data_IF_410406876023
#
_entry.id   IF_410406876023
#
_cell.length_a   1.000
_cell.length_b   1.000
_cell.length_c   1.000
_cell.angle_alpha   90.00
_cell.angle_beta   90.00
_cell.angle_gamma   90.00
#
_symmetry.space_group_name_H-M   'P 1'
#
loop_
_entity.id
_entity.type
_entity.pdbx_description
1 polymer ?
#
# COMPACT_ATOMS: atom_id res chain seq x y z
N UNK A 1 -19.57 -5.32 21.95
CA UNK A 1 -18.92 -4.42 23.25
C UNK A 1 -20.05 -3.56 23.49
N UNK A 2 -20.12 -2.46 24.53
CA UNK A 2 -21.42 -2.12 25.17
C UNK A 2 -20.79 -0.43 25.49
N UNK A 3 -21.09 0.63 24.94
CA UNK A 3 -20.76 1.82 25.42
C UNK A 3 -19.46 2.37 24.69
N UNK A 4 -19.26 2.19 23.31
CA UNK A 4 -17.73 2.47 23.49
C UNK A 4 -18.12 4.35 23.14
N UNK A 5 -16.66 4.78 23.72
CA UNK A 5 -16.74 6.41 23.79
C UNK A 5 -15.39 6.38 23.01
N UNK A 6 -15.48 7.26 22.33
CA UNK A 6 -13.88 7.79 21.57
C UNK A 6 -13.35 9.18 21.91
N UNK A 7 -12.31 9.78 22.35
CA UNK A 7 -11.84 10.87 22.63
C UNK A 7 -11.02 11.10 21.46
N UNK A 8 -10.57 12.45 21.61
CA UNK A 8 -9.43 13.30 20.81
C UNK A 8 -8.59 13.90 21.22
N UNK A 9 -7.29 13.85 21.18
CA UNK A 9 -6.41 14.58 21.98
C UNK A 9 -5.09 15.28 21.04
N UNK A 10 -5.04 16.25 20.78
CA UNK A 10 -4.51 17.84 19.81
C UNK A 10 -3.74 18.42 21.15
N UNK A 11 -2.31 18.16 21.52
CA UNK A 11 -1.43 18.90 22.59
C UNK A 11 -0.25 18.50 23.19
N UNK A 12 0.03 19.07 23.85
CA UNK A 12 1.27 18.23 24.71
C UNK A 12 1.01 17.32 25.79
N UNK A 13 1.53 16.32 25.19
CA UNK A 13 1.63 15.07 26.50
C UNK A 13 2.44 15.07 27.17
N UNK A 14 2.12 14.98 28.60
CA UNK A 14 1.04 14.36 29.46
C UNK A 14 -0.21 15.25 29.56
N UNK A 15 0.05 16.61 29.09
CA UNK A 15 -0.62 17.78 30.49
C UNK A 15 -1.76 18.00 29.59
N UNK A 16 -2.06 17.82 28.11
CA UNK A 16 -3.50 17.85 27.69
C UNK A 16 -4.63 17.50 27.40
N UNK A 17 -5.77 17.57 27.83
CA UNK A 17 -6.79 16.64 28.29
C UNK A 17 -6.99 16.07 26.87
N UNK A 18 -8.11 15.11 26.90
CA UNK A 18 -9.07 14.16 25.92
C UNK A 18 -10.03 15.11 25.73
N UNK A 19 -10.74 14.93 24.68
CA UNK A 19 -11.55 15.96 24.26
C UNK A 19 -12.89 14.83 23.23
N UNK A 20 -13.68 14.74 23.95
CA UNK A 20 -15.02 13.26 23.34
C UNK A 20 -15.59 14.19 22.49
N UNK A 21 -15.33 12.83 21.34
CA UNK A 21 -15.85 13.14 20.08
C UNK A 21 -17.63 12.46 20.00
N UNK A 22 -18.63 13.67 20.00
CA UNK A 22 -19.80 12.08 19.88
C UNK A 22 -20.19 11.75 18.57
N UNK A 23 -19.46 12.43 17.56
CA UNK A 23 -19.77 11.51 16.20
C UNK A 23 -19.16 10.63 15.79
N UNK A 24 -17.92 11.02 16.78
CA UNK A 24 -16.69 9.39 15.94
C UNK A 24 -17.69 7.98 17.20
N UNK A 25 -17.77 8.37 18.25
CA UNK A 25 -18.51 7.81 19.56
C UNK A 25 -19.52 7.08 18.95
N UNK A 26 -20.60 7.72 18.13
CA UNK A 26 -21.54 7.40 17.60
C UNK A 26 -21.29 6.15 16.43
N UNK A 27 -19.88 6.55 15.66
CA UNK A 27 -19.67 6.20 14.64
C UNK A 27 -19.37 4.32 14.79
N UNK A 28 -18.37 4.25 16.17
CA UNK A 28 -17.76 3.24 16.56
C UNK A 28 -18.95 2.27 17.12
N UNK A 29 -20.10 3.27 17.97
CA UNK A 29 -20.91 2.40 18.64
C UNK A 29 -21.97 1.52 17.40
N UNK A 30 -21.95 2.00 16.39
CA UNK A 30 -22.75 1.71 15.17
C UNK A 30 -21.65 0.33 14.68
N UNK A 31 -20.19 0.37 14.45
CA UNK A 31 -19.18 -0.63 13.77
C UNK A 31 -19.27 -1.68 15.46
N UNK A 32 -19.44 -1.53 16.62
CA UNK A 32 -19.70 -2.38 17.54
C UNK A 32 -20.84 -2.83 18.16
N UNK A 33 -21.72 -2.11 17.80
CA UNK A 33 -23.58 -3.01 17.95
C UNK A 33 -23.44 -4.34 18.05
N UNK A 34 -23.17 -4.82 16.58
CA UNK A 34 -23.16 -6.44 16.29
C UNK A 34 -22.33 -7.45 17.25
N UNK A 35 -22.71 -8.61 17.32
CA UNK A 35 -21.74 -9.97 18.11
C UNK A 35 -20.67 -10.13 17.12
N UNK A 36 -19.89 -10.59 17.50
CA UNK A 36 -18.41 -11.01 16.66
C UNK A 36 -18.67 -12.55 17.40
N UNK A 37 -18.25 -13.24 16.55
CA UNK A 37 -17.47 -14.60 16.58
C UNK A 37 -16.38 -14.86 16.29
N UNK A 38 -15.63 -15.86 17.22
CA UNK A 38 -14.32 -16.11 16.24
C UNK A 38 -14.13 -17.12 17.40
N UNK A 39 -13.08 -18.15 16.85
CA UNK A 39 -12.34 -19.27 17.39
C UNK A 39 -11.70 -19.05 18.53
N UNK A 40 -11.41 -19.91 19.93
CA UNK A 40 -10.25 -19.50 20.45
C UNK A 40 -9.68 -20.65 21.41
N UNK A 41 -8.49 -21.50 21.48
CA UNK A 41 -8.24 -22.31 21.76
C UNK A 41 -7.37 -22.32 22.52
N UNK A 42 -6.34 -22.66 23.72
CA UNK A 42 -5.58 -22.38 24.04
C UNK A 42 -4.77 -21.30 24.12
N UNK A 43 -5.77 -20.15 24.20
CA UNK A 43 -4.78 -18.71 23.77
C UNK A 43 -4.62 -18.38 23.04
N UNK A 44 -5.02 -19.13 21.59
CA UNK A 44 -4.77 -18.46 20.26
C UNK A 44 -6.10 -18.27 19.61
N UNK A 45 -5.92 -16.87 18.92
CA UNK A 45 -7.14 -16.86 18.36
C UNK A 45 -7.31 -17.10 17.28
N UNK A 46 -8.39 -17.69 16.54
CA UNK A 46 -8.50 -18.43 15.01
C UNK A 46 -9.16 -17.80 14.20
N UNK A 47 -9.47 -18.23 13.94
CA UNK A 47 -10.71 -17.33 12.76
C UNK A 47 -12.03 -16.59 13.07
N UNK A 48 -11.93 -14.85 12.46
CA UNK A 48 -12.97 -14.32 13.49
C UNK A 48 -14.46 -14.64 12.29
N UNK A 49 -15.55 -14.05 12.54
CA UNK A 49 -17.01 -14.26 11.95
C UNK A 49 -17.71 -13.19 11.95
N UNK A 50 -17.96 -12.10 11.00
CA UNK A 50 -19.04 -11.14 11.00
C UNK A 50 -20.08 -11.55 10.09
N UNK A 51 -20.91 -10.28 10.23
CA UNK A 51 -21.70 -10.07 8.90
C UNK A 51 -21.54 -9.74 7.79
N UNK A 52 -21.92 -9.98 6.49
CA UNK A 52 -21.51 -9.84 5.13
C UNK A 52 -20.94 -8.15 4.97
N UNK A 53 -22.36 -7.13 5.77
CA UNK A 53 -21.80 -5.75 5.24
C UNK A 53 -21.02 -5.19 6.15
N UNK A 54 -20.82 -5.88 7.26
CA UNK A 54 -19.70 -5.19 8.08
C UNK A 54 -18.49 -5.07 7.68
N UNK A 55 -18.42 -3.30 7.57
CA UNK A 55 -16.94 -2.82 7.43
C UNK A 55 -15.36 -3.45 7.59
N UNK A 56 -14.38 -3.39 7.27
CA UNK A 56 -13.51 -3.47 7.31
C UNK A 56 -12.32 -3.25 8.67
N UNK A 57 -12.98 -1.71 8.53
CA UNK A 57 -12.47 -1.25 9.75
C UNK A 57 -13.17 -1.91 11.10
N UNK A 58 -14.55 -1.95 11.25
CA UNK A 58 -14.34 -2.67 12.15
C UNK A 58 -14.20 -3.53 12.85
N UNK A 59 -13.94 -4.64 11.84
CA UNK A 59 -13.54 -5.60 11.81
C UNK A 59 -12.05 -5.52 12.49
N UNK A 60 -11.44 -4.31 12.10
CA UNK A 60 -9.87 -4.44 12.50
C UNK A 60 -9.35 -3.95 13.86
N UNK A 61 -10.93 -3.22 14.30
CA UNK A 61 -11.07 -2.90 15.52
C UNK A 61 -11.28 -3.52 16.58
N UNK A 62 -11.92 -5.12 16.25
CA UNK A 62 -11.83 -5.93 17.21
C UNK A 62 -10.52 -7.18 16.95
N UNK A 63 -10.24 -7.19 15.62
CA UNK A 63 -8.82 -7.98 16.09
C UNK A 63 -8.10 -6.73 17.21
N UNK A 64 -7.77 -5.55 17.29
CA UNK A 64 -7.35 -5.19 18.02
C UNK A 64 -7.59 -5.37 19.32
N UNK A 65 -8.70 -5.57 19.67
CA UNK A 65 -8.88 -6.27 21.00
C UNK A 65 -8.79 -7.48 20.97
N UNK A 66 -9.08 -9.02 20.14
CA UNK A 66 -8.37 -10.03 20.31
C UNK A 66 -7.00 -10.49 19.93
N UNK A 67 -6.39 -9.32 19.84
CA UNK A 67 -4.85 -9.33 19.82
C UNK A 67 -4.56 -9.90 21.16
N UNK A 68 -5.06 -8.70 22.06
CA UNK A 68 -4.82 -8.91 23.48
C UNK A 68 -4.88 -10.10 24.40
N UNK A 69 -6.06 -11.03 23.85
CA UNK A 69 -6.35 -12.35 24.23
C UNK A 69 -5.14 -13.45 23.30
N UNK A 70 -4.24 -13.14 22.21
CA UNK A 70 -3.50 -13.93 21.62
C UNK A 70 -2.12 -13.94 22.88
N UNK A 71 -2.63 -15.36 23.19
CA UNK A 71 -0.73 -16.19 23.91
C UNK A 71 -0.89 -17.39 24.18
N UNK A 72 0.64 -17.85 23.73
CA UNK A 72 1.22 -18.97 23.29
C UNK A 72 1.57 -19.15 24.28
N UNK A 73 1.60 -20.30 25.36
CA UNK A 73 2.23 -20.89 26.30
C UNK A 73 2.65 -21.92 26.13
N UNK A 74 3.79 -22.27 26.45
CA UNK A 74 4.20 -23.82 26.21
C UNK A 74 4.40 -23.91 27.40
N UNK A 75 3.90 -25.16 28.17
CA UNK A 75 4.18 -25.73 29.23
C UNK A 75 5.64 -26.53 30.05
N UNK A 76 6.53 -26.41 29.00
CA UNK A 76 7.61 -26.50 29.49
C UNK A 76 8.95 -25.74 29.81
N UNK A 77 8.24 -24.20 29.59
CA UNK A 77 9.85 -23.16 29.01
C UNK A 77 8.61 -22.55 29.99
N UNK A 78 10.05 -21.66 30.70
CA UNK A 78 9.56 -20.27 31.39
C UNK A 78 9.53 -19.13 30.34
N UNK A 79 10.59 -19.44 30.16
CA UNK A 79 11.75 -18.45 28.96
C UNK A 79 11.67 -18.49 27.62
N UNK A 80 11.20 -17.85 26.14
CA UNK A 80 11.03 -18.97 24.91
C UNK A 80 10.57 -17.87 23.88
N UNK A 81 11.21 -18.13 22.72
CA UNK A 81 11.04 -16.98 21.41
C UNK A 81 10.00 -17.98 21.35
N UNK A 82 9.45 -17.75 19.88
CA UNK A 82 8.75 -18.16 18.50
C UNK A 82 8.71 -17.11 17.48
N UNK A 83 7.85 -17.45 16.26
CA UNK A 83 7.01 -16.62 15.45
C UNK A 83 5.94 -16.73 15.92
N UNK A 84 5.15 -15.33 15.94
CA UNK A 84 4.05 -15.34 16.24
C UNK A 84 3.00 -14.32 15.58
N UNK A 85 1.43 -15.06 14.92
CA UNK A 85 0.39 -14.30 14.59
C UNK A 85 0.14 -13.05 15.82
N UNK A 86 -0.05 -12.12 14.79
CA UNK A 86 -0.90 -11.14 15.84
C UNK A 86 -1.43 -9.85 14.78
N UNK A 87 -2.25 -8.84 15.01
CA UNK A 87 -2.72 -7.63 13.86
C UNK A 87 -1.50 -7.53 13.39
N UNK A 88 -0.05 -7.13 13.57
CA UNK A 88 0.57 -6.44 12.60
C UNK A 88 1.71 -7.62 11.77
N UNK A 89 0.95 -8.65 12.16
CA UNK A 89 1.35 -9.72 11.06
C UNK A 89 2.06 -11.35 11.74
N UNK A 90 3.03 -11.94 11.27
CA UNK A 90 3.80 -13.13 12.14
C UNK A 90 5.08 -12.45 12.64
N UNK A 91 5.64 -12.44 13.65
CA UNK A 91 6.79 -11.72 14.42
C UNK A 91 7.35 -12.09 15.27
N UNK A 92 8.70 -12.30 15.54
CA UNK A 92 9.66 -12.65 16.31
C UNK A 92 8.98 -12.07 17.73
N UNK A 93 8.53 -13.07 18.48
CA UNK A 93 8.11 -12.74 19.88
C UNK A 93 8.63 -13.75 21.34
N UNK A 94 8.85 -12.87 22.12
CA UNK A 94 9.56 -13.51 23.35
C UNK A 94 8.78 -13.22 23.97
N UNK A 95 8.43 -14.57 25.35
CA UNK A 95 7.60 -14.57 26.30
C UNK A 95 8.69 -14.73 27.86
N UNK A 96 8.42 -13.75 28.51
CA UNK A 96 8.67 -14.27 30.01
C UNK A 96 7.65 -14.90 31.40
N UNK A 97 7.63 -15.74 31.84
CA UNK A 97 6.17 -16.10 32.59
C UNK A 97 7.46 -16.48 34.17
N UNK A 98 6.35 -15.43 34.83
CA UNK A 98 6.79 -15.26 36.14
C UNK A 98 5.50 -16.59 37.27
N UNK A 99 5.73 -17.33 37.38
CA UNK A 99 4.62 -17.67 38.04
C UNK A 99 4.87 -18.18 39.43
N UNK A 100 3.85 -17.54 40.01
CA UNK A 100 3.72 -17.40 41.69
C UNK A 100 2.36 -18.05 41.89
N UNK A 101 3.07 -19.59 41.75
CA UNK A 101 2.06 -20.25 42.25
C UNK A 101 0.95 -20.28 43.89
N UNK A 102 2.42 -20.01 45.24
CA UNK A 102 2.20 -19.51 46.28
C UNK A 102 0.95 -19.41 46.29
N UNK A 103 0.76 -17.94 45.85
CA UNK A 103 0.04 -16.63 45.20
C UNK A 103 -1.27 -17.02 44.23
N UNK A 104 -1.32 -18.14 43.63
CA UNK A 104 -2.40 -18.51 42.70
C UNK A 104 -2.74 -17.48 41.77
N UNK A 105 -1.34 -17.06 41.37
CA UNK A 105 -1.41 -16.27 40.01
C UNK A 105 0.12 -16.29 39.73
N UNK A 106 0.02 -15.29 37.76
CA UNK A 106 1.43 -15.50 37.34
C UNK A 106 0.81 -14.21 36.44
N UNK A 107 2.33 -13.75 36.01
CA UNK A 107 2.85 -12.27 35.52
C UNK A 107 3.73 -12.97 34.58
N UNK A 108 2.67 -13.02 32.98
CA UNK A 108 3.15 -12.74 31.93
C UNK A 108 3.55 -11.72 31.21
N UNK A 109 5.15 -11.59 30.35
CA UNK A 109 5.39 -10.33 29.92
C UNK A 109 5.66 -10.80 28.30
N UNK A 110 5.22 -10.54 27.48
CA UNK A 110 5.43 -10.81 26.06
C UNK A 110 5.87 -9.39 25.23
N UNK A 111 7.15 -9.69 24.49
CA UNK A 111 7.52 -8.70 23.38
C UNK A 111 7.59 -8.93 22.12
N UNK A 112 6.84 -8.21 21.36
CA UNK A 112 7.19 -9.11 19.92
C UNK A 112 8.15 -7.27 19.32
N UNK A 113 9.30 -8.28 18.53
CA UNK A 113 10.10 -7.29 17.42
C UNK A 113 9.17 -7.20 16.27
N UNK A 114 8.80 -5.74 16.02
CA UNK A 114 7.78 -5.63 15.01
C UNK A 114 8.98 -5.09 13.38
N UNK A 115 10.18 -5.50 13.70
CA UNK A 115 11.15 -5.20 12.89
C UNK A 115 11.62 -6.40 12.26
N UNK A 116 11.39 -7.55 12.90
CA UNK A 116 11.65 -9.07 12.39
C UNK A 116 10.48 -9.93 12.55
N UNK A 117 9.82 -9.37 11.26
CA UNK A 117 8.53 -10.31 11.16
C UNK A 117 8.80 -11.12 9.69
N UNK A 118 8.56 -12.46 9.82
CA UNK A 118 8.16 -13.33 8.43
C UNK A 118 7.11 -12.61 7.67
N UNK A 119 6.16 -11.84 8.11
CA UNK A 119 5.17 -11.59 7.68
C UNK A 119 4.46 -10.34 8.15
N UNK A 120 4.57 -9.07 7.30
CA UNK A 120 4.54 -7.93 8.08
C UNK A 120 3.12 -7.57 7.65
N UNK A 121 1.88 -7.08 8.00
CA UNK A 121 0.60 -5.78 7.74
C UNK A 121 1.09 -4.81 7.72
N UNK A 122 2.15 -4.07 6.26
CA UNK A 122 2.39 -3.09 6.17
C UNK A 122 1.87 -2.74 4.22
N UNK A 123 1.89 -1.59 3.75
CA UNK A 123 1.56 -0.81 2.76
C UNK A 123 2.64 -0.17 2.30
N UNK A 124 3.45 -0.34 1.17
CA UNK A 124 4.24 0.65 1.15
C UNK A 124 4.09 1.61 -0.43
N UNK A 125 3.87 2.56 -0.62
CA UNK A 125 3.20 3.67 -1.80
C UNK A 125 4.74 4.35 -1.97
N UNK A 126 4.85 4.74 -3.30
CA UNK A 126 6.10 5.35 -4.07
C UNK A 126 7.53 4.61 -3.62
N UNK A 127 7.40 3.45 -2.84
CA UNK A 127 9.03 2.78 -2.95
C UNK A 127 9.37 2.11 -4.10
N UNK A 128 8.73 1.99 -4.81
CA UNK A 128 9.21 0.47 -5.83
C UNK A 128 10.43 1.30 -6.34
N UNK A 129 11.20 2.36 -6.75
CA UNK A 129 12.10 2.97 -6.97
C UNK A 129 13.48 3.05 -6.32
N UNK A 130 13.05 2.53 -4.95
CA UNK A 130 13.70 2.51 -3.47
C UNK A 130 14.82 1.09 -3.89
N UNK A 131 15.75 1.24 -3.54
CA UNK A 131 16.92 0.09 -3.93
C UNK A 131 17.52 -0.04 -2.72
N UNK A 132 17.75 -1.24 -1.78
CA UNK A 132 18.75 -1.64 -0.68
C UNK A 132 19.91 -1.35 -0.83
N UNK A 133 21.11 -0.50 -0.76
CA UNK A 133 22.14 -0.18 -0.55
C UNK A 133 23.17 -0.85 0.57
N UNK A 134 23.63 -1.77 -0.41
CA UNK A 134 24.52 -3.33 0.51
C UNK A 134 25.63 -2.72 1.27
N UNK A 135 25.96 -1.51 0.67
CA UNK A 135 27.39 -0.98 1.20
C UNK A 135 27.12 0.51 1.93
N UNK A 136 25.67 0.53 1.90
CA UNK A 136 25.74 1.53 3.46
C UNK A 136 25.49 0.79 4.63
N UNK A 137 25.85 1.74 5.91
CA UNK A 137 25.53 1.43 7.21
C UNK A 137 24.10 0.58 7.81
N UNK A 138 24.17 -0.21 8.14
CA UNK A 138 23.03 -0.82 8.33
C UNK A 138 23.01 -0.70 9.60
N UNK A 139 23.19 0.00 10.22
CA UNK A 139 23.28 0.43 11.58
C UNK A 139 21.35 0.90 12.29
N UNK A 140 21.25 1.61 11.57
CA UNK A 140 20.30 2.21 12.15
C UNK A 140 18.87 1.97 11.08
N UNK A 141 17.92 0.95 11.06
CA UNK A 141 16.92 1.27 10.62
C UNK A 141 15.92 2.29 10.69
N UNK A 142 15.39 2.87 10.06
CA UNK A 142 14.45 4.18 9.34
C UNK A 142 13.46 4.49 10.29
N UNK A 143 12.85 2.95 10.65
CA UNK A 143 11.60 2.32 11.39
C UNK A 143 12.22 1.28 12.49
N UNK A 144 11.67 1.64 13.50
CA UNK A 144 11.94 0.20 14.85
C UNK A 144 10.67 0.53 15.51
N UNK A 145 10.41 -0.97 15.83
CA UNK A 145 8.76 -0.87 16.01
C UNK A 145 8.85 -2.23 17.07
N UNK A 146 8.55 -2.17 18.49
CA UNK A 146 8.47 -2.96 19.27
C UNK A 146 7.02 -2.88 19.96
N UNK A 147 6.30 -3.94 20.49
CA UNK A 147 5.38 -4.05 21.17
C UNK A 147 5.40 -5.11 22.56
N UNK A 148 4.95 -4.20 24.03
CA UNK A 148 5.25 -5.16 24.90
C UNK A 148 3.96 -5.77 25.65
N UNK A 149 3.57 -7.00 26.20
CA UNK A 149 2.15 -7.25 26.81
C UNK A 149 2.34 -7.81 28.36
N UNK A 150 1.25 -7.21 29.12
CA UNK A 150 1.56 -7.74 30.72
C UNK A 150 0.62 -7.94 31.01
N UNK A 151 0.71 -9.63 30.92
CA UNK A 151 -0.81 -9.93 31.17
C UNK A 151 -0.83 -10.73 32.84
N UNK A 152 -1.82 -10.59 33.42
CA UNK A 152 -2.12 -11.04 34.69
C UNK A 152 -3.03 -12.14 35.03
N UNK A 153 -2.60 -13.14 35.66
CA UNK A 153 -3.53 -14.38 35.59
C UNK A 153 -3.87 -14.71 36.94
N UNK A 154 -4.81 -15.55 37.54
CA UNK A 154 -5.53 -15.97 38.48
C UNK A 154 -5.54 -17.53 38.40
N UNK A 155 -5.00 -18.26 39.35
CA UNK A 155 -5.35 -19.84 39.47
C UNK A 155 -6.74 -20.02 40.56
N UNK A 156 -7.68 -20.43 39.64
CA UNK A 156 -8.74 -20.98 40.78
C UNK A 156 -9.08 -22.82 40.85
N UNK A 157 -9.97 -23.40 41.18
CA UNK A 157 -10.42 -24.85 41.24
C UNK A 157 -11.12 -24.48 39.95
N UNK A 158 -11.38 -23.62 38.83
CA UNK A 158 -12.72 -23.30 37.82
C UNK A 158 -11.36 -23.54 36.75
N UNK A 159 -10.47 -23.06 36.92
CA UNK A 159 -8.89 -23.13 36.05
C UNK A 159 -8.17 -21.81 35.71
N UNK A 160 -7.99 -21.17 34.81
CA UNK A 160 -7.23 -20.38 34.80
C UNK A 160 -7.42 -18.84 34.43
N UNK A 161 -7.79 -18.01 34.64
CA UNK A 161 -8.47 -16.90 34.26
C UNK A 161 -7.70 -15.39 34.44
N UNK A 162 -7.61 -14.67 33.04
CA UNK A 162 -6.94 -13.74 32.45
C UNK A 162 -7.64 -12.67 33.41
N UNK A 163 -7.02 -12.22 34.20
CA UNK A 163 -7.81 -10.80 35.09
C UNK A 163 -6.87 -9.68 34.36
N UNK A 164 -6.25 -9.39 34.06
CA UNK A 164 -6.06 -8.22 33.02
C UNK A 164 -5.02 -8.07 31.71
N UNK A 165 -4.55 -7.55 30.92
CA UNK A 165 -4.08 -7.52 29.77
C UNK A 165 -3.24 -6.11 29.31
N UNK A 166 -2.47 -5.82 29.83
CA UNK A 166 -1.82 -4.23 28.77
C UNK A 166 -1.12 -4.63 28.10
N UNK A 167 -1.02 -3.29 27.46
CA UNK A 167 0.14 -3.50 26.00
C UNK A 167 0.55 -1.99 25.90
N UNK A 168 1.97 -2.05 25.83
CA UNK A 168 2.51 -0.75 24.98
C UNK A 168 3.45 -0.90 24.34
N UNK A 169 3.06 -0.14 23.09
CA UNK A 169 3.74 -0.48 21.36
C UNK A 169 4.32 0.97 20.93
N UNK A 170 5.43 0.81 20.44
CA UNK A 170 6.20 2.05 20.31
C UNK A 170 6.73 1.96 18.79
N UNK A 171 6.80 2.67 17.90
CA UNK A 171 6.95 2.76 16.52
C UNK A 171 8.30 3.78 16.92
N UNK A 172 9.72 4.14 16.65
CA UNK A 172 10.24 5.05 16.85
C UNK A 172 10.85 5.75 15.12
N UNK A 173 10.48 7.19 14.49
CA UNK A 173 11.08 7.10 13.40
C UNK A 173 12.36 7.97 13.38
N UNK A 174 13.28 7.18 12.73
CA UNK A 174 14.79 8.44 12.23
C UNK A 174 15.32 7.90 11.56
N UNK A 175 14.37 9.44 10.25
CA UNK A 175 14.70 9.94 8.93
C UNK A 175 16.30 9.33 8.66
N UNK A 176 16.73 10.17 9.86
CA UNK A 176 18.70 10.16 9.73
C UNK A 176 19.17 9.52 10.62
N UNK A 177 20.71 9.50 11.41
CA UNK A 177 21.15 8.28 11.99
C UNK A 177 21.30 8.98 13.60
N UNK A 178 20.27 9.31 13.82
CA UNK A 178 20.17 9.96 15.38
C UNK A 178 19.49 8.78 16.19
N UNK A 179 20.30 8.96 17.39
CA UNK A 179 20.36 7.35 18.23
C UNK A 179 18.79 7.62 19.21
N UNK A 180 18.19 8.66 19.23
CA UNK A 180 16.85 8.85 20.13
C UNK A 180 15.56 8.85 18.99
N UNK A 181 15.43 8.82 17.71
CA UNK A 181 14.56 9.05 16.92
C UNK A 181 14.39 10.45 17.03
N UNK A 182 13.18 10.91 15.75
CA UNK A 182 13.16 12.25 15.65
C UNK A 182 11.76 11.91 15.61
N UNK A 183 10.36 11.08 14.99
CA UNK A 183 9.11 11.01 15.71
C UNK A 183 8.79 9.78 16.69
N UNK A 184 8.16 9.92 17.28
CA UNK A 184 7.65 8.50 17.83
C UNK A 184 6.15 8.69 18.02
N UNK A 185 5.29 7.01 17.65
CA UNK A 185 4.20 7.08 17.76
C UNK A 185 4.20 5.65 19.20
N UNK A 186 3.12 5.98 19.89
CA UNK A 186 3.37 5.17 20.86
C UNK A 186 1.30 4.75 20.79
N UNK A 187 0.73 3.80 21.01
CA UNK A 187 -0.08 2.90 21.54
C UNK A 187 -0.17 2.18 23.01
N UNK A 188 -1.00 2.10 23.44
CA UNK A 188 -1.54 1.51 24.38
C UNK A 188 -2.57 0.89 24.98
N UNK A 189 -2.89 -0.25 25.28
CA UNK A 189 -4.11 -0.77 25.32
C UNK A 189 -4.15 -0.99 26.96
N UNK A 190 -5.93 -1.45 27.35
CA UNK A 190 -5.75 -2.21 28.77
C UNK A 190 -6.83 -2.57 28.96
N UNK A 191 -6.69 -3.79 29.22
CA UNK A 191 -8.15 -4.57 29.26
C UNK A 191 -7.78 -5.64 30.53
N UNK A 192 -9.24 -5.14 31.28
CA UNK A 192 -9.40 -5.71 32.58
C UNK A 192 -10.53 -6.75 33.10
N UNK A 193 -10.99 -7.77 33.24
CA UNK A 193 -11.96 -8.42 33.90
C UNK A 193 -12.47 -7.50 35.02
N UNK A 194 -13.84 -7.48 34.35
CA UNK A 194 -14.83 -6.35 35.84
C UNK A 194 -15.74 -7.80 36.35
N UNK A 195 -15.92 -8.42 35.77
CA UNK A 195 -16.49 -10.04 36.39
C UNK A 195 -17.48 -10.80 35.72
N UNK A 196 -17.65 -11.89 36.10
CA UNK A 196 -18.10 -13.32 35.19
C UNK A 196 -19.63 -13.37 35.23
N UNK A 197 -20.37 -13.17 34.51
CA UNK A 197 -21.43 -13.71 34.65
C UNK A 197 -22.03 -14.70 33.48
N UNK A 198 -22.66 -15.71 33.81
CA UNK A 198 -22.78 -16.93 32.77
C UNK A 198 -24.17 -16.82 31.98
N UNK A 199 -24.67 -15.69 31.56
CA UNK A 199 -26.11 -15.34 30.69
C UNK A 199 -25.84 -16.88 29.43
N UNK A 200 -27.03 -17.57 29.12
CA UNK A 200 -27.26 -18.33 28.03
C UNK A 200 -26.67 -17.14 26.85
N UNK A 201 -25.75 -17.99 25.91
CA UNK A 201 -25.18 -17.32 24.72
C UNK A 201 -26.30 -17.97 23.45
N UNK A 202 -27.18 -17.05 23.53
CA UNK A 202 -27.88 -16.94 21.97
C UNK A 202 -26.92 -16.60 20.87
N UNK A 203 -27.37 -17.95 20.17
CA UNK A 203 -26.46 -17.76 18.54
C UNK A 203 -27.01 -16.65 17.62
N UNK A 204 -25.95 -15.55 17.31
CA UNK A 204 -26.39 -15.14 16.25
C UNK A 204 -27.73 -15.66 15.35
N UNK A 205 -28.71 -14.79 15.15
CA UNK A 205 -29.85 -15.21 14.44
C UNK A 205 -29.26 -14.89 12.79
N UNK A 206 -28.69 -14.68 12.36
CA UNK A 206 -27.95 -13.59 11.08
C UNK A 206 -26.77 -15.06 10.63
N UNK A 207 -26.88 -15.22 9.46
CA UNK A 207 -25.54 -15.78 8.44
C UNK A 207 -24.17 -15.09 8.70
N UNK A 208 -22.86 -15.53 9.25
CA UNK A 208 -22.12 -15.29 9.64
C UNK A 208 -20.75 -15.51 8.25
N UNK A 209 -19.88 -14.68 7.91
CA UNK A 209 -18.97 -14.85 7.05
C UNK A 209 -17.67 -14.80 7.33
N UNK A 210 -17.02 -15.51 7.28
CA UNK A 210 -15.40 -15.87 7.79
C UNK A 210 -14.56 -14.94 7.04
N UNK A 211 -13.78 -14.01 7.97
CA UNK A 211 -13.11 -12.71 7.63
C UNK A 211 -11.90 -12.87 7.44
N UNK A 212 -11.12 -14.59 7.92
CA UNK A 212 -9.31 -14.59 8.15
C UNK A 212 -9.18 -14.42 9.66
N UNK A 213 -8.01 -14.48 10.07
CA UNK A 213 -7.20 -14.14 11.36
C UNK A 213 -7.08 -12.62 11.61
N UNK A 214 -6.24 -12.98 12.55
CA UNK A 214 -6.32 -11.75 13.64
C UNK A 214 -5.31 -10.37 12.67
N UNK A 215 -4.86 -10.44 11.47
CA UNK A 215 -3.79 -10.21 10.69
C UNK A 215 -4.03 -8.85 10.51
N UNK A 216 -3.84 -7.50 10.42
CA UNK A 216 -4.84 -6.51 9.83
C UNK A 216 -5.12 -6.58 8.68
N UNK A 217 -6.39 -6.07 8.05
CA UNK A 217 -6.65 -6.14 6.33
C UNK A 217 -6.89 -4.81 5.98
N UNK A 218 -6.36 -4.10 4.99
CA UNK A 218 -6.32 -3.39 4.83
C UNK A 218 -7.89 -2.93 3.88
N UNK A 219 -8.20 -1.28 3.97
CA UNK A 219 -9.36 -1.33 3.36
C UNK A 219 -9.39 -0.32 2.27
N UNK A 220 -10.64 0.55 1.70
CA UNK A 220 -10.60 1.16 1.07
C UNK A 220 -9.66 2.60 1.51
N UNK A 221 -9.13 2.66 2.69
CA UNK A 221 -8.41 3.92 3.00
C UNK A 221 -7.72 4.56 1.72
N UNK A 222 -7.39 5.84 1.89
CA UNK A 222 -6.56 6.77 1.57
C UNK A 222 -5.08 6.45 1.98
N UNK A 223 -4.47 5.49 1.78
CA UNK A 223 -2.84 5.19 2.06
C UNK A 223 -1.57 6.05 1.82
N UNK A 224 -2.24 7.14 1.04
CA UNK A 224 -1.39 8.56 1.07
C UNK A 224 -1.38 9.61 2.05
N UNK A 225 -0.38 9.54 3.06
CA UNK A 225 -0.45 10.75 3.95
C UNK A 225 -0.89 11.58 3.67
N UNK A 226 -2.37 12.65 3.70
CA UNK A 226 -2.89 13.70 3.30
C UNK A 226 -2.21 14.78 3.76
N UNK A 227 -1.11 16.24 3.28
CA UNK A 227 -0.68 17.19 3.62
C UNK A 227 -1.32 18.02 4.36
N UNK A 228 -2.72 17.99 3.34
CA UNK A 228 -4.06 18.84 4.38
C UNK A 228 -4.86 17.43 4.96
N UNK A 229 -5.12 16.97 5.87
CA UNK A 229 -6.47 16.50 6.61
C UNK A 229 -7.91 17.29 6.11
N UNK A 230 -8.19 16.41 4.92
CA UNK A 230 -9.65 16.63 4.10
C UNK A 230 -10.73 16.11 4.83
N UNK A 231 -11.72 16.85 5.16
CA UNK A 231 -13.00 16.42 5.45
C UNK A 231 -13.90 16.20 3.86
N UNK A 232 -14.20 14.83 3.03
CA UNK A 232 -14.77 14.69 2.73
C UNK A 232 -16.21 14.31 2.64
N UNK A 233 -16.48 15.98 1.93
CA UNK A 233 -18.62 15.76 2.31
C UNK A 233 -18.78 16.55 0.56
N UNK A 234 -20.03 16.31 0.32
CA UNK A 234 -20.39 16.57 -0.78
C UNK A 234 -18.89 16.55 -2.11
N UNK A 235 -18.90 15.77 -2.34
CA UNK A 235 -17.19 15.69 -3.03
C UNK A 235 -17.28 16.40 -4.79
N UNK A 236 -18.66 16.32 -5.13
CA UNK A 236 -18.95 17.34 -6.33
C UNK A 236 -18.63 18.74 -6.48
N UNK A 237 -19.04 19.45 -5.30
CA UNK A 237 -19.19 20.93 -4.69
C UNK A 237 -17.58 20.72 -4.44
N UNK A 238 -16.86 20.32 -3.24
CA UNK A 238 -15.68 20.32 -3.31
C UNK A 238 -14.65 20.25 -4.27
N UNK A 239 -14.81 19.46 -5.21
CA UNK A 239 -13.84 19.41 -6.50
C UNK A 239 -14.01 20.61 -7.34
N UNK A 240 -15.14 21.49 -7.64
CA UNK A 240 -15.19 22.23 -7.90
C UNK A 240 -15.06 23.69 -7.67
N UNK A 241 -15.24 23.89 -6.13
CA UNK A 241 -14.55 24.98 -5.64
C UNK A 241 -13.57 24.97 -5.39
N UNK A 242 -12.49 23.78 -5.15
CA UNK A 242 -11.19 23.67 -4.56
C UNK A 242 -10.08 23.69 -6.00
N UNK A 243 -10.82 23.54 -7.05
CA UNK A 243 -10.14 23.30 -8.68
C UNK A 243 -10.47 25.50 -8.63
N UNK A 244 -11.17 25.88 -8.66
CA UNK A 244 -11.36 27.37 -8.73
C UNK A 244 -10.80 28.05 -8.07
N UNK A 245 -10.63 27.52 -6.48
CA UNK A 245 -10.02 28.56 -5.42
C UNK A 245 -8.28 28.25 -5.87
N UNK A 246 -7.90 26.93 -6.58
CA UNK A 246 -6.40 26.86 -6.78
C UNK A 246 -5.97 27.67 -8.30
N UNK A 247 -6.32 27.64 -9.08
CA UNK A 247 -6.75 28.83 -10.15
C UNK A 247 -6.39 30.59 -9.85
N UNK A 248 -7.17 31.03 -8.60
CA UNK A 248 -7.29 31.95 -8.50
C UNK A 248 -6.58 32.26 -7.58
N UNK A 249 -5.89 31.42 -6.43
CA UNK A 249 -4.88 31.97 -5.67
C UNK A 249 -3.67 31.68 -6.98
N UNK A 250 -3.72 31.29 -7.52
CA UNK A 250 -2.47 30.76 -8.19
C UNK A 250 -1.94 32.27 -9.45
N UNK A 251 -3.28 32.96 -9.57
CA UNK A 251 -3.53 33.89 -10.41
C UNK A 251 -3.09 35.34 -9.44
N UNK A 252 -3.49 35.41 -7.85
CA UNK A 252 -2.63 36.29 -7.21
C UNK A 252 -1.33 35.67 -6.77
N UNK A 253 -0.41 35.22 -7.38
CA UNK A 253 0.51 34.58 -6.68
C UNK A 253 1.03 34.51 -5.26
N UNK A 254 -0.50 33.80 -4.84
CA UNK A 254 -0.51 32.99 -3.54
C UNK A 254 -0.04 31.38 -3.42
N UNK A 255 1.53 31.21 -3.98
CA UNK A 255 1.88 29.99 -4.17
C UNK A 255 1.74 29.28 -2.85
N UNK A 256 1.50 29.89 -1.83
CA UNK A 256 1.44 29.10 -0.32
C UNK A 256 0.11 28.07 -0.62
N UNK A 257 -1.42 29.19 -0.64
CA UNK A 257 -2.67 28.54 -0.77
C UNK A 257 -3.03 27.62 -1.89
N UNK A 258 -2.90 28.06 -2.97
CA UNK A 258 -2.51 27.31 -4.65
C UNK A 258 -2.02 25.88 -4.41
N UNK A 259 -0.79 25.88 -3.58
CA UNK A 259 -0.15 24.48 -3.61
C UNK A 259 -0.85 24.05 -2.75
N UNK A 260 -1.52 24.40 -1.65
CA UNK A 260 -2.41 23.65 -0.29
C UNK A 260 -3.96 22.98 -0.91
N UNK A 261 -4.40 23.63 -1.95
CA UNK A 261 -5.40 23.72 -2.76
C UNK A 261 -5.26 22.71 -3.82
N UNK A 262 -3.90 22.69 -4.73
CA UNK A 262 -3.28 21.85 -5.23
C UNK A 262 -3.38 20.39 -4.52
N UNK A 263 -3.09 20.16 -3.76
CA UNK A 263 -2.91 19.18 -2.96
C UNK A 263 -4.22 18.43 -2.52
N UNK A 264 -5.10 19.39 -1.76
CA UNK A 264 -6.56 18.97 -1.65
C UNK A 264 -7.25 18.55 -3.14
N UNK A 265 -6.92 19.25 -4.11
CA UNK A 265 -7.40 18.48 -5.33
C UNK A 265 -6.92 17.29 -5.67
N UNK A 266 -5.43 16.80 -5.56
CA UNK A 266 -5.04 15.94 -5.52
C UNK A 266 -5.84 14.04 -4.64
N UNK A 267 -6.17 15.01 -3.84
CA UNK A 267 -6.47 14.07 -2.68
C UNK A 267 -8.76 13.68 -2.83
N UNK A 268 -8.69 14.56 -3.50
CA UNK A 268 -10.17 14.34 -3.83
C UNK A 268 -10.34 13.52 -5.10
N UNK A 269 -9.38 13.38 -6.06
CA UNK A 269 -9.34 12.84 -7.66
C UNK A 269 -9.20 11.56 -6.97
N UNK A 270 -8.33 11.45 -5.75
CA UNK A 270 -7.93 9.79 -5.62
C UNK A 270 -9.61 8.64 -5.21
N UNK A 271 -10.33 9.67 -4.31
CA UNK A 271 -12.01 8.73 -3.99
C UNK A 271 -13.03 9.41 -4.95
N UNK A 272 -12.95 10.39 -5.82
CA UNK A 272 -13.63 10.84 -6.82
C UNK A 272 -13.80 9.64 -7.95
N UNK A 273 -15.25 9.03 -8.25
CA UNK A 273 -15.41 8.26 -9.12
C UNK A 273 -15.82 8.68 -10.89
N UNK A 274 -15.28 8.33 -11.62
CA UNK A 274 -14.92 8.77 -12.91
C UNK A 274 -16.21 9.57 -13.47
N UNK A 275 -17.40 9.54 -13.26
CA UNK A 275 -18.63 10.00 -13.51
C UNK A 275 -18.46 11.60 -13.05
N UNK A 276 -17.87 11.61 -11.81
CA UNK A 276 -17.67 13.09 -11.33
C UNK A 276 -16.43 13.88 -11.41
N UNK A 277 -15.29 12.73 -11.92
CA UNK A 277 -14.65 13.93 -12.57
C UNK A 277 -14.64 13.82 -13.88
N UNK A 278 -16.01 13.41 -14.99
CA UNK A 278 -16.06 13.70 -16.37
C UNK A 278 -17.20 14.64 -16.03
N UNK A 279 -18.14 14.95 -15.10
CA UNK A 279 -18.75 16.04 -14.43
C UNK A 279 -18.17 17.43 -14.55
N UNK A 280 -16.86 17.27 -14.35
CA UNK A 280 -16.08 18.47 -13.52
C UNK A 280 -15.37 18.67 -14.88
N UNK A 281 -14.79 17.40 -16.06
CA UNK A 281 -14.29 17.97 -16.84
C UNK A 281 -14.99 18.88 -17.78
N UNK A 282 -16.20 18.59 -17.98
CA UNK A 282 -17.09 19.25 -18.91
C UNK A 282 -17.51 20.83 -18.77
N UNK A 283 -17.25 21.45 -16.96
CA UNK A 283 -16.79 22.60 -16.98
C UNK A 283 -16.05 23.00 -16.82
N UNK A 284 -14.60 22.76 -17.40
CA UNK A 284 -13.29 23.32 -17.42
C UNK A 284 -12.80 22.96 -19.02
N UNK A 285 -13.23 22.14 -19.64
CA UNK A 285 -12.27 21.34 -21.47
C UNK A 285 -11.86 22.85 -21.52
N UNK A 286 -13.17 23.47 -21.69
CA UNK A 286 -13.40 24.90 -22.82
C UNK A 286 -12.09 26.23 -21.92
N UNK A 287 -12.13 25.87 -20.48
CA UNK A 287 -11.09 26.72 -20.38
C UNK A 287 -9.04 27.09 -20.54
N UNK A 288 -9.02 27.55 -21.22
CA UNK A 288 -7.34 27.36 -21.15
C UNK A 288 -6.70 27.32 -20.48
N UNK A 289 -7.18 28.55 -19.09
CA UNK A 289 -6.16 28.52 -18.11
C UNK A 289 -6.12 27.59 -16.76
N UNK A 290 -7.59 26.84 -16.71
CA UNK A 290 -7.97 25.73 -15.60
C UNK A 290 -7.69 24.27 -16.06
N UNK A 291 -7.47 23.79 -17.71
CA UNK A 291 -7.31 22.76 -18.35
C UNK A 291 -6.28 22.28 -17.67
N UNK A 292 -5.22 22.81 -17.69
CA UNK A 292 -4.03 22.08 -17.06
C UNK A 292 -3.63 21.83 -15.94
N UNK A 293 -4.08 22.76 -14.75
CA UNK A 293 -4.72 22.03 -12.88
C UNK A 293 -5.01 21.05 -13.27
N UNK A 294 -6.20 21.04 -14.01
CA UNK A 294 -7.14 19.36 -13.89
C UNK A 294 -6.26 18.51 -14.36
N UNK A 295 -6.15 18.55 -15.37
CA UNK A 295 -5.16 17.47 -15.62
C UNK A 295 -4.09 17.24 -14.80
N UNK A 296 -2.69 18.23 -14.56
CA UNK A 296 -2.12 17.94 -13.29
C UNK A 296 -2.22 17.37 -12.11
N UNK A 297 -3.45 17.88 -11.54
CA UNK A 297 -3.97 17.04 -10.38
C UNK A 297 -4.72 15.82 -11.01
N UNK A 298 -5.34 15.30 -11.80
CA UNK A 298 -5.69 13.72 -12.01
C UNK A 298 -4.29 13.15 -12.34
N UNK A 299 -3.22 13.30 -12.90
CA UNK A 299 -2.13 12.75 -12.94
C UNK A 299 -1.25 12.42 -11.81
N UNK A 300 -1.77 13.38 -10.90
CA UNK A 300 -0.72 13.54 -9.43
C UNK A 300 -1.70 12.60 -8.58
N UNK A 301 -2.82 12.63 -8.96
CA UNK A 301 -4.11 11.60 -8.05
C UNK A 301 -3.80 10.30 -7.90
N UNK A 302 -3.17 9.78 -9.67
CA UNK A 302 -2.80 8.37 -9.41
C UNK A 302 -3.36 6.78 -9.12
N UNK A 303 -5.04 7.63 -9.35
CA UNK A 303 -5.64 6.28 -8.97
C UNK A 303 -6.68 5.62 -9.96
N UNK A 304 -7.40 4.38 -10.24
CA UNK A 304 -7.73 3.55 -11.23
C UNK A 304 -8.41 4.87 -11.88
N UNK A 305 -9.52 5.46 -11.62
CA UNK A 305 -10.52 6.55 -12.36
C UNK A 305 -10.37 7.45 -13.11
N UNK A 306 -8.91 7.98 -12.16
CA UNK A 306 -8.45 9.19 -13.32
C UNK A 306 -7.48 8.29 -13.91
N UNK A 307 -7.03 7.49 -13.50
CA UNK A 307 -6.19 6.67 -14.93
C UNK A 307 -6.84 6.29 -16.46
N UNK A 308 -8.21 5.63 -15.62
CA UNK A 308 -9.09 5.39 -17.06
C UNK A 308 -10.00 6.67 -17.66
N UNK A 309 -10.24 7.76 -16.78
CA UNK A 309 -10.35 9.12 -17.94
C UNK A 309 -9.55 9.43 -19.00
N UNK A 310 -8.04 9.44 -18.31
CA UNK A 310 -6.98 9.66 -19.20
C UNK A 310 -6.98 8.76 -20.64
N UNK A 311 -7.60 8.04 -20.48
CA UNK A 311 -7.55 6.82 -21.86
C UNK A 311 -8.73 7.41 -22.17
N UNK A 312 -9.45 6.82 -21.90
CA UNK A 312 -11.06 7.77 -22.26
C UNK A 312 -11.13 9.25 -23.36
N UNK A 313 -10.38 10.15 -22.70
CA UNK A 313 -10.34 11.22 -22.89
C UNK A 313 -9.29 11.27 -24.43
N UNK A 314 -7.97 10.61 -24.15
CA UNK A 314 -7.14 10.39 -25.20
C UNK A 314 -8.12 9.67 -26.56
N UNK A 315 -7.88 8.61 -26.00
CA UNK A 315 -9.51 7.88 -27.27
C UNK A 315 -10.06 8.62 -27.91
N UNK A 316 -11.07 9.35 -27.74
CA UNK A 316 -12.00 10.35 -28.16
C UNK A 316 -11.50 11.62 -28.63
N UNK A 317 -10.23 11.96 -28.66
CA UNK A 317 -9.71 13.12 -29.50
C UNK A 317 -9.85 14.10 -28.78
N UNK A 318 -10.70 14.09 -27.28
CA UNK A 318 -10.49 14.96 -26.23
C UNK A 318 -9.47 15.95 -25.95
N UNK A 319 -8.02 15.11 -25.90
CA UNK A 319 -6.98 15.93 -25.78
C UNK A 319 -6.08 16.07 -27.09
N UNK A 320 -5.83 17.20 -27.42
CA UNK A 320 -4.65 17.02 -28.53
C UNK A 320 -3.17 16.60 -27.99
N UNK A 321 -2.99 16.49 -28.99
CA UNK A 321 -1.52 15.72 -29.17
C UNK A 321 -0.08 16.24 -28.04
N UNK A 322 -0.24 17.46 -27.85
CA UNK A 322 0.69 18.09 -26.64
C UNK A 322 0.20 17.56 -25.52
N UNK A 323 -1.02 17.97 -24.83
CA UNK A 323 -1.45 17.82 -23.56
C UNK A 323 -1.34 16.01 -23.40
N UNK A 324 -1.77 15.35 -24.33
CA UNK A 324 -1.44 13.69 -24.50
C UNK A 324 -0.21 13.37 -24.47
N UNK A 325 0.94 14.16 -24.52
CA UNK A 325 2.36 14.00 -24.26
C UNK A 325 2.70 14.41 -23.30
N UNK A 326 2.24 15.24 -22.92
CA UNK A 326 2.91 15.96 -20.74
C UNK A 326 1.80 14.92 -20.07
N UNK A 327 0.65 14.60 -20.28
CA UNK A 327 0.10 13.92 -19.19
C UNK A 327 0.24 12.53 -19.30
N UNK A 328 0.48 11.72 -20.11
CA UNK A 328 0.84 10.09 -20.27
C UNK A 328 1.95 9.96 -19.61
N UNK A 329 2.90 10.62 -19.54
CA UNK A 329 4.67 10.06 -18.84
C UNK A 329 4.63 10.50 -17.21
N UNK A 330 3.58 11.42 -16.94
CA UNK A 330 2.85 11.77 -15.33
C UNK A 330 1.93 10.55 -15.01
N UNK A 331 0.78 10.18 -15.73
CA UNK A 331 -0.06 9.33 -15.86
C UNK A 331 0.39 7.90 -15.34
N UNK A 332 1.89 7.77 -15.85
CA UNK A 332 2.31 6.16 -15.85
C UNK A 332 3.52 6.44 -13.93
N UNK A 333 3.87 8.10 -14.46
CA UNK A 333 4.21 7.91 -13.33
C UNK A 333 3.93 7.83 -11.73
N UNK A 334 2.61 8.57 -11.70
CA UNK A 334 1.93 8.59 -10.78
C UNK A 334 1.00 7.61 -10.12
N UNK A 335 0.99 6.93 -11.43
CA UNK A 335 -0.20 5.39 -11.02
C UNK A 335 -0.17 5.13 -10.24
N UNK A 336 -0.59 4.32 -9.22
CA UNK A 336 -0.66 2.95 -8.13
C UNK A 336 -0.68 1.59 -8.93
N UNK A 337 -0.21 0.58 -8.96
CA UNK A 337 -0.32 -0.48 -9.47
C UNK A 337 -1.22 -1.09 -8.99
N UNK A 338 -1.77 -1.63 -9.37
CA UNK A 338 -3.05 -2.69 -9.06
C UNK A 338 -3.67 -3.74 -10.60
N UNK A 339 -4.37 -4.58 -10.09
CA UNK A 339 -5.20 -5.74 -11.22
C UNK A 339 -5.25 -4.49 -11.89
N UNK A 340 -6.79 -3.71 -12.04
CA UNK A 340 -7.31 -2.79 -13.19
C UNK A 340 -6.46 -1.81 -13.77
N UNK A 341 -5.96 -1.59 -12.83
CA UNK A 341 -4.30 -0.35 -13.78
C UNK A 341 -3.85 -0.74 -14.58
N UNK A 342 -2.98 -2.09 -14.49
CA UNK A 342 -2.58 -2.67 -15.27
C UNK A 342 -3.56 -3.02 -16.94
N UNK A 343 -4.63 -3.43 -16.49
CA UNK A 343 -5.23 -3.87 -17.66
C UNK A 343 -5.23 -2.66 -18.48
N UNK A 344 -5.94 -1.51 -17.80
CA UNK A 344 -5.88 -0.05 -18.66
C UNK A 344 -4.56 0.35 -19.14
N UNK A 345 -3.56 -0.40 -18.40
CA UNK A 345 -2.05 0.23 -18.91
C UNK A 345 -2.09 -0.59 -20.33
N UNK A 346 -2.58 -1.47 -20.07
CA UNK A 346 -2.35 -2.90 -21.07
C UNK A 346 -3.12 -1.96 -22.87
N UNK A 347 -4.47 -1.54 -22.30
CA UNK A 347 -5.23 -0.74 -23.42
C UNK A 347 -4.78 0.21 -23.90
N UNK A 348 -3.93 1.49 -23.04
CA UNK A 348 -3.46 2.11 -23.87
C UNK A 348 -2.15 1.58 -25.17
N UNK A 349 -1.38 0.57 -24.96
CA UNK A 349 -0.74 -0.21 -26.07
C UNK A 349 -1.71 -0.38 -27.32
N UNK A 350 -2.52 -0.58 -26.94
CA UNK A 350 -3.75 -0.98 -28.14
C UNK A 350 -4.01 0.32 -28.96
N UNK A 351 -4.72 1.18 -28.04
CA UNK A 351 -5.19 2.31 -28.37
C UNK A 351 -4.97 3.20 -29.73
N UNK A 352 -5.77 3.15 -30.82
CA UNK A 352 -5.60 3.60 -32.13
C UNK A 352 -5.01 5.01 -32.28
N UNK A 353 -5.48 5.76 -31.03
CA UNK A 353 -5.01 7.47 -31.42
C UNK A 353 -3.64 7.47 -30.60
N UNK A 354 -2.76 6.69 -29.71
CA UNK A 354 -2.06 6.41 -29.46
C UNK A 354 -0.96 5.63 -30.59
N UNK A 355 -1.30 4.65 -31.16
CA UNK A 355 -0.53 4.42 -32.33
C UNK A 355 -0.11 5.31 -33.54
N UNK A 356 -1.20 5.98 -33.51
CA UNK A 356 -0.91 7.06 -34.84
C UNK A 356 0.44 8.09 -34.57
N UNK A 357 0.62 8.38 -33.22
CA UNK A 357 1.27 9.18 -32.87
C UNK A 357 2.46 8.96 -31.91
N UNK A 358 3.91 8.82 -33.46
CA UNK A 358 4.84 8.13 -32.74
C UNK A 358 5.46 7.78 -31.48
N UNK A 359 5.24 9.39 -31.07
CA UNK A 359 5.82 10.13 -29.87
C UNK A 359 4.89 9.55 -28.73
N UNK A 360 3.78 9.35 -28.52
CA UNK A 360 2.94 8.87 -27.64
C UNK A 360 3.02 7.59 -27.28
N UNK A 361 3.18 6.76 -29.02
CA UNK A 361 3.72 5.47 -28.89
C UNK A 361 5.03 4.90 -27.03
N UNK A 362 5.60 6.11 -27.95
CA UNK A 362 6.87 5.56 -27.39
C UNK A 362 7.03 6.31 -25.54
N UNK A 363 6.14 6.85 -25.52
CA UNK A 363 6.29 7.48 -24.06
C UNK A 363 5.18 5.96 -22.99
N UNK A 364 4.39 5.57 -23.51
CA UNK A 364 3.26 4.24 -23.36
C UNK A 364 3.77 3.25 -23.13
N UNK A 365 4.76 2.58 -24.21
CA UNK A 365 5.97 1.76 -24.17
C UNK A 365 6.40 1.67 -22.96
N UNK A 366 7.46 2.70 -23.18
CA UNK A 366 8.18 3.39 -21.86
C UNK A 366 7.69 3.10 -20.50
N UNK A 367 6.22 3.76 -20.89
CA UNK A 367 5.54 3.63 -19.67
C UNK A 367 5.15 2.31 -19.05
N UNK A 368 4.12 1.54 -19.96
CA UNK A 368 3.89 0.77 -19.13
C UNK A 368 4.99 -0.67 -18.59
N UNK A 369 5.91 -0.83 -19.55
CA UNK A 369 7.08 -1.37 -18.92
C UNK A 369 8.22 -1.00 -17.55
N UNK A 370 7.55 0.24 -17.27
CA UNK A 370 7.80 0.76 -16.09
C UNK A 370 6.43 0.94 -14.40
N UNK A 371 5.47 0.52 -15.36
CA UNK A 371 4.49 0.39 -14.15
C UNK A 371 4.55 -1.10 -14.05
N UNK A 372 4.84 -2.36 -14.80
CA UNK A 372 5.35 -3.54 -14.74
C UNK A 372 6.14 -3.56 -13.77
N UNK A 373 7.68 -2.80 -13.78
CA UNK A 373 8.39 -3.05 -12.76
C UNK A 373 7.88 -2.60 -11.56
N UNK A 374 7.25 -1.45 -11.45
CA UNK A 374 6.45 -0.94 -9.77
C UNK A 374 5.60 -1.88 -9.36
N UNK A 375 4.79 -2.49 -10.64
CA UNK A 375 3.83 -3.91 -9.40
C UNK A 375 4.34 -5.05 -9.37
N UNK A 376 5.95 -4.93 -10.01
CA UNK A 376 6.88 -6.69 -9.68
C UNK A 376 8.13 -6.09 -8.76
N UNK A 377 8.20 -5.05 -8.22
CA UNK A 377 8.97 -4.89 -7.41
C UNK A 377 9.22 -5.20 -6.35
N UNK A 378 8.04 -5.46 -5.07
CA UNK A 378 7.75 -6.23 -4.01
C UNK A 378 7.22 -7.45 -4.09
N UNK A 379 6.66 -8.32 -4.85
CA UNK A 379 6.16 -9.16 -5.75
C UNK A 379 8.00 -10.78 -5.61
N UNK A 380 7.21 -11.38 -4.91
CA UNK A 380 8.20 -12.80 -5.23
C UNK A 380 8.90 -13.13 -6.76
N UNK A 381 7.16 -13.21 -7.45
CA UNK A 381 7.33 -13.35 -8.79
C UNK A 381 6.47 -12.72 -9.21
N UNK A 382 6.68 -11.99 -10.69
CA UNK A 382 6.17 -11.23 -11.73
C UNK A 382 5.53 -12.34 -12.32
N UNK A 383 4.43 -11.95 -13.25
CA UNK A 383 3.38 -12.68 -13.73
C UNK A 383 3.93 -12.12 -14.91
N UNK A 384 4.01 -13.82 -15.67
CA UNK A 384 4.73 -13.41 -17.05
C UNK A 384 3.99 -12.38 -18.37
N UNK A 385 2.43 -12.67 -18.00
CA UNK A 385 1.51 -12.34 -18.92
C UNK A 385 1.45 -11.03 -19.28
N UNK A 386 2.37 -10.48 -17.78
CA UNK A 386 2.23 -8.67 -17.67
C UNK A 386 3.29 -7.84 -18.54
N UNK A 387 4.66 -9.48 -19.36
CA UNK A 387 5.49 -9.15 -19.66
C UNK A 387 5.17 -9.25 -21.59
N UNK A 388 4.23 -9.84 -21.59
CA UNK A 388 4.05 -10.68 -23.27
C UNK A 388 3.76 -8.95 -23.80
N UNK A 389 3.00 -8.13 -23.35
CA UNK A 389 3.33 -7.20 -24.76
C UNK A 389 4.50 -6.75 -24.86
N UNK A 390 5.35 -6.42 -24.33
CA UNK A 390 6.65 -6.11 -24.27
C UNK A 390 7.36 -6.90 -25.35
N UNK A 391 7.00 -8.42 -25.08
CA UNK A 391 7.99 -9.26 -25.87
C UNK A 391 7.12 -9.80 -27.33
N UNK A 392 6.21 -9.43 -27.06
CA UNK A 392 5.63 -8.94 -28.84
C UNK A 392 6.22 -8.46 -29.39
N UNK A 393 6.06 -6.78 -28.95
CA UNK A 393 6.48 -5.98 -29.88
C UNK A 393 8.06 -6.26 -30.11
N UNK A 394 8.73 -7.02 -29.71
CA UNK A 394 9.93 -7.40 -29.66
C UNK A 394 10.25 -8.09 -30.72
N UNK A 395 9.71 -9.56 -30.58
CA UNK A 395 9.32 -10.17 -31.81
C UNK A 395 9.22 -10.07 -33.39
N UNK A 396 7.64 -9.33 -33.32
CA UNK A 396 7.08 -8.28 -34.41
C UNK A 396 8.19 -7.73 -35.09
N UNK A 397 8.67 -6.59 -34.41
CA UNK A 397 9.96 -5.84 -34.59
C UNK A 397 11.11 -6.51 -35.56
N UNK A 398 11.54 -7.62 -34.97
CA UNK A 398 12.61 -8.59 -35.29
C UNK A 398 12.11 -9.20 -36.13
N UNK A 399 11.01 -9.49 -36.57
CA UNK A 399 10.39 -10.00 -38.16
C UNK A 399 10.44 -9.33 -39.32
N UNK A 400 9.70 -7.94 -38.75
CA UNK A 400 10.13 -7.09 -39.49
C UNK A 400 11.34 -6.15 -40.00
N UNK A 401 12.20 -6.59 -39.28
CA UNK A 401 13.47 -5.39 -39.46
C UNK A 401 13.28 -4.05 -39.27
N UNK A 402 12.65 -3.93 -37.94
CA UNK A 402 12.77 -2.58 -37.59
C UNK A 402 12.76 -2.31 -36.54
N UNK A 403 14.22 -1.93 -37.05
CA UNK A 403 15.05 -1.15 -35.58
C UNK A 403 14.59 -0.37 -34.46
N UNK A 404 13.57 0.64 -35.16
CA UNK A 404 13.18 1.97 -34.43
C UNK A 404 12.45 0.85 -33.14
N UNK A 405 11.51 -0.11 -33.76
CA UNK A 405 10.32 -0.50 -32.70
C UNK A 405 11.39 -1.98 -31.80
N UNK A 406 12.41 -2.23 -32.41
CA UNK A 406 13.61 -3.66 -31.35
C UNK A 406 14.04 -2.63 -30.73
N UNK A 407 14.50 -1.13 -30.73
CA UNK A 407 14.80 0.06 -29.95
C UNK A 407 14.01 -0.29 -28.65
N UNK A 408 12.63 0.55 -28.92
CA UNK A 408 11.75 1.03 -28.41
C UNK A 408 11.28 -0.70 -27.03
N UNK A 409 11.34 -1.65 -27.82
CA UNK A 409 11.18 -2.84 -27.07
C UNK A 409 12.18 -3.25 -25.79
N UNK A 410 13.36 -3.01 -26.09
CA UNK A 410 14.15 -3.68 -25.69
C UNK A 410 14.28 -2.41 -24.65
N UNK A 411 14.50 -1.21 -24.63
CA UNK A 411 13.84 -0.25 -23.61
C UNK A 411 12.78 -0.05 -22.13
N UNK A 412 11.83 -0.33 -23.06
CA UNK A 412 10.56 -0.97 -22.33
C UNK A 412 10.70 -2.28 -21.51
N UNK A 413 11.56 -3.08 -22.23
CA UNK A 413 11.61 -4.64 -21.00
C UNK A 413 12.65 -4.29 -20.11
N UNK A 414 14.04 -3.13 -20.86
CA UNK A 414 14.56 -2.53 -19.51
C UNK A 414 14.23 -2.03 -18.51
N UNK A 415 13.45 -1.02 -19.29
CA UNK A 415 12.29 -0.78 -18.18
C UNK A 415 11.67 -1.42 -16.89
N UNK A 416 10.88 -2.81 -17.42
CA UNK A 416 10.40 -3.53 -16.99
C UNK A 416 11.21 -4.38 -15.96
N UNK A 417 12.54 -4.94 -16.42
CA UNK A 417 13.62 -5.07 -15.49
C UNK A 417 13.04 -6.24 -14.75
N UNK A 418 12.42 -7.05 -15.36
CA UNK A 418 12.21 -8.51 -14.95
C UNK A 418 13.42 -9.71 -15.36
N UNK A 419 13.97 -10.73 -14.52
CA UNK A 419 14.57 -11.70 -15.08
C UNK A 419 13.80 -12.86 -16.48
N UNK A 420 12.32 -12.86 -16.60
CA UNK A 420 11.48 -13.83 -17.05
C UNK A 420 12.28 -12.76 -18.63
N UNK A 421 12.33 -12.14 -18.62
CA UNK A 421 12.74 -11.32 -20.42
C UNK A 421 13.98 -11.38 -20.67
N UNK A 422 14.85 -11.88 -20.11
CA UNK A 422 16.52 -11.83 -20.39
C UNK A 422 16.62 -13.05 -21.28
N UNK A 423 16.16 -13.94 -21.84
CA UNK A 423 16.13 -15.14 -22.89
C UNK A 423 15.69 -13.98 -24.04
N UNK A 424 14.73 -13.46 -24.01
CA UNK A 424 13.99 -12.62 -25.25
C UNK A 424 15.53 -11.25 -25.50
N UNK A 425 16.24 -10.93 -24.46
CA UNK A 425 17.01 -9.56 -24.87
C UNK A 425 18.17 -10.65 -25.45
N UNK A 426 18.42 -11.94 -25.07
CA UNK A 426 19.54 -12.55 -25.66
C UNK A 426 19.77 -12.70 -27.00
N UNK A 427 17.98 -12.87 -27.82
CA UNK A 427 18.18 -12.73 -29.21
C UNK A 427 19.00 -12.08 -29.88
N UNK A 428 18.94 -10.17 -29.24
CA UNK A 428 19.58 -9.64 -30.07
C UNK A 428 20.81 -9.27 -30.03
N UNK A 429 21.21 -10.23 -29.34
CA UNK A 429 23.20 -10.18 -28.57
C UNK A 429 23.58 -11.36 -29.92
N UNK A 430 24.80 -10.91 -30.97
CA UNK A 430 25.58 -11.81 -31.56
C UNK A 430 25.96 -13.22 -30.97
N UNK A 431 26.83 -12.69 -29.67
CA UNK A 431 27.31 -14.17 -28.57
C UNK A 431 26.17 -15.06 -28.74
N UNK A 432 24.87 -14.97 -28.68
CA UNK A 432 23.62 -15.80 -28.09
C UNK A 432 23.01 -15.69 -29.05
N UNK A 433 22.64 -15.16 -30.50
CA UNK A 433 22.09 -15.49 -31.76
C UNK A 433 22.83 -15.20 -32.49
N UNK A 434 23.19 -16.25 -33.89
CA UNK A 434 23.76 -15.74 -35.37
C UNK A 434 23.04 -14.62 -36.04
N UNK A 435 21.53 -14.70 -35.55
CA UNK A 435 20.72 -13.51 -36.44
C UNK A 435 21.13 -12.67 -36.17
N UNK A 436 21.40 -12.38 -34.88
CA UNK A 436 21.48 -10.70 -34.24
C UNK A 436 23.12 -10.47 -34.65
N UNK A 437 23.74 -10.91 -35.59
CA UNK A 437 25.02 -10.45 -36.28
C UNK A 437 24.99 -9.27 -37.25
N UNK A 438 23.70 -9.24 -37.79
CA UNK A 438 23.46 -8.62 -38.84
C UNK A 438 22.36 -7.02 -38.17
N UNK A 439 22.21 -7.04 -36.67
CA UNK A 439 21.44 -6.06 -36.21
C UNK A 439 22.60 -4.86 -36.11
N UNK A 440 22.23 -3.71 -36.38
CA UNK A 440 23.25 -2.35 -35.99
C UNK A 440 23.28 -2.39 -34.80
N UNK A 441 24.53 -2.01 -34.36
CA UNK A 441 25.45 -2.20 -32.89
C UNK A 441 24.35 -1.01 -31.77
N UNK A 442 23.72 -0.08 -32.52
CA UNK A 442 22.77 0.85 -31.49
C UNK A 442 22.30 -0.48 -31.14
N UNK A 443 21.15 -1.18 -31.51
CA UNK A 443 21.03 -2.57 -30.69
C UNK A 443 21.12 -3.26 -30.24
N UNK A 444 22.63 -3.92 -30.35
CA UNK A 444 23.09 -4.80 -29.51
C UNK A 444 23.33 -3.80 -28.20
N UNK A 445 23.83 -2.34 -28.41
CA UNK A 445 23.81 -1.46 -26.93
C UNK A 445 22.63 -1.27 -25.99
N UNK A 446 21.51 -1.06 -26.61
CA UNK A 446 20.44 -1.20 -26.15
C UNK A 446 20.02 -2.35 -25.44
N UNK A 447 20.17 -3.22 -25.83
CA UNK A 447 19.81 -5.40 -25.36
C UNK A 447 20.87 -5.05 -24.07
N UNK A 448 22.06 -5.05 -24.44
CA UNK A 448 23.02 -5.00 -23.27
C UNK A 448 22.49 -3.73 -22.50
N UNK A 449 22.02 -2.85 -21.92
CA UNK A 449 21.57 -1.98 -21.45
C UNK A 449 19.94 -2.64 -21.13
N UNK A 450 19.49 -2.80 -21.36
CA UNK A 450 18.09 -3.64 -20.50
C UNK A 450 18.31 -4.57 -19.70
N UNK A 451 19.53 -4.87 -19.82
CA UNK A 451 20.12 -6.04 -18.40
C UNK A 451 20.07 -5.09 -17.72
N UNK A 452 20.34 -3.59 -17.32
CA UNK A 452 20.86 -2.92 -16.15
C UNK A 452 19.77 -3.27 -14.96
N UNK A 453 18.54 -2.79 -15.26
CA UNK A 453 17.63 -3.64 -14.09
C UNK A 453 17.71 -4.76 -13.65
N UNK A 454 17.56 -5.77 -14.27
CA UNK A 454 17.43 -7.04 -14.26
C UNK A 454 18.87 -7.68 -13.40
N UNK A 455 19.98 -7.00 -13.27
CA UNK A 455 20.99 -7.20 -12.54
C UNK A 455 20.97 -7.19 -11.28
N UNK A 456 19.92 -6.04 -10.74
CA UNK A 456 19.38 -5.62 -9.26
C UNK A 456 18.48 -6.82 -8.78
N UNK A 457 18.32 -7.42 -9.57
CA UNK A 457 17.04 -9.11 -8.66
C UNK A 457 18.00 -10.28 -9.80
N UNK A 458 18.67 -10.21 -10.36
CA UNK A 458 19.90 -11.53 -10.68
C UNK A 458 20.89 -11.50 -11.27
N UNK A 459 21.74 -10.19 -10.22
CA UNK A 459 23.41 -10.14 -10.25
C UNK A 459 24.45 -11.15 -11.21
N UNK A 460 24.71 -12.10 -10.75
CA UNK A 460 25.10 -13.50 -11.08
C UNK A 460 24.83 -14.06 -12.67
N UNK A 461 23.73 -14.06 -12.55
CA UNK A 461 22.83 -14.27 -13.76
C UNK A 461 23.21 -13.50 -15.09
N UNK A 462 23.56 -12.04 -14.44
CA UNK A 462 23.68 -11.14 -15.45
C UNK A 462 25.49 -11.10 -15.87
N UNK A 463 26.04 -10.98 -14.59
CA UNK A 463 27.44 -11.15 -14.47
C UNK A 463 27.33 -12.12 -15.56
N UNK A 464 27.07 -13.63 -15.56
CA UNK A 464 27.50 -14.48 -16.64
C UNK A 464 27.20 -14.33 -18.39
N UNK A 465 26.51 -13.34 -18.37
CA UNK A 465 25.98 -12.94 -19.64
C UNK A 465 26.92 -11.83 -20.40
N UNK A 466 27.32 -11.12 -19.46
CA UNK A 466 28.33 -10.14 -19.72
C UNK A 466 29.88 -10.61 -19.81
N UNK A 467 30.58 -11.25 -18.89
CA UNK A 467 31.76 -11.99 -18.62
C UNK A 467 31.90 -13.10 -20.41
#
# INVERSE_FOLDING_TARGET
IRSPKLEEHNGFWPTDSFILSLKLSETIAACLSQAFKFEYTEGRVGSIFVPEDCPILCTNLVRGVLNMLQITIKKSQNVYELQEAGIEGICHTRYVIQDDSKNNRATISKSKDLTNCQDKAVKNLGMAYIRPCPTCPLKARNIKGTVTFTYKMKYDNSGVSLTSAMSDQVYQISPFNEPNGVAVMEARQELSLVGTKRPPISAPTYQLQKQGSLRYHFSGELLQMPIPLIRIKNPDLQLTETLRQLVQNNEKGDTKEASAKFLQMVQLFRVATLDQIESLWLQVSDQRHTGPWFLSAICAAGATDTFRFLKQKIHDEKLNIWEAAVTLPLAFHFVTPNKQTLEIASAFLTCPQIQKVLMHRIIVYLGYGSMVNKHCAQALLCPNELLQPLHDLATEATSRGDAKDMSLALKAIGNAGEPASMKRILKFLPTFSSAAASLPNRIHADAVLALRKIARKDPAKVTEIII
#
